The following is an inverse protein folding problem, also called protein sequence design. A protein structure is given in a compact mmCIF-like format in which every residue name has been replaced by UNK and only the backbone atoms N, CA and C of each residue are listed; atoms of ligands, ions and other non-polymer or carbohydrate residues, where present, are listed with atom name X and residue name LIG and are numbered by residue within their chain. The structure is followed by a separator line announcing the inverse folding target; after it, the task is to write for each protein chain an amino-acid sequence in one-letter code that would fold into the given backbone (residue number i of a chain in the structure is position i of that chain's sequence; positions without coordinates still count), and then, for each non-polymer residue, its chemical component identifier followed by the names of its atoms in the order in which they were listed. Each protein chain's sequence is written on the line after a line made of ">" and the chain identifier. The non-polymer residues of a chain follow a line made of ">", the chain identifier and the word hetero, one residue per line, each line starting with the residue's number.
data_IF_334926005532
#
_entry.id   IF_334926005532
#
_cell.length_a   1.000
_cell.length_b   1.000
_cell.length_c   1.000
_cell.angle_alpha   90.00
_cell.angle_beta   90.00
_cell.angle_gamma   90.00
#
_symmetry.space_group_name_H-M   'P 1'
#
loop_
_entity.id
_entity.type
_entity.pdbx_description
1 polymer ?
#
# COMPACT_ATOMS: atom_id res chain seq x y z
N UNK A 1 0.02 -1.54 22.19
CA UNK A 1 -0.70 -0.69 21.47
C UNK A 1 -2.17 -0.77 21.75
N UNK A 2 -2.37 0.84 21.98
CA UNK A 2 -3.92 0.92 22.00
C UNK A 2 -4.70 1.31 20.86
N UNK A 3 -4.39 1.82 20.09
CA UNK A 3 -4.62 2.07 18.39
C UNK A 3 -4.15 1.91 17.22
N UNK A 4 -4.65 1.10 16.07
CA UNK A 4 -3.96 1.08 14.74
C UNK A 4 -4.39 1.60 14.19
N UNK A 5 -4.15 2.02 12.58
CA UNK A 5 -4.01 2.63 11.85
C UNK A 5 -4.29 0.64 10.73
N UNK A 6 -5.34 0.83 10.08
CA UNK A 6 -5.40 -0.54 9.24
C UNK A 6 -6.13 -0.19 7.35
N UNK A 7 -5.86 -0.92 6.86
CA UNK A 7 -5.72 -0.04 5.31
C UNK A 7 -4.40 0.49 4.45
N UNK A 8 -3.33 0.45 5.00
CA UNK A 8 -2.16 0.41 4.63
C UNK A 8 -1.70 -0.23 3.38
N UNK A 9 -0.68 0.47 2.80
CA UNK A 9 0.06 -0.44 1.35
C UNK A 9 -0.53 -0.44 0.18
N UNK A 10 -1.83 0.49 0.25
CA UNK A 10 -3.05 0.33 -0.96
C UNK A 10 -4.13 -0.60 -0.72
N UNK A 11 -4.07 -1.00 0.24
CA UNK A 11 -4.99 -2.74 0.61
C UNK A 11 -5.83 -2.31 1.67
N UNK A 12 -7.24 -2.08 1.75
CA UNK A 12 -8.24 -1.45 2.29
C UNK A 12 -9.91 -2.71 2.29
N UNK A 13 -9.67 -3.00 3.51
CA UNK A 13 -11.28 -3.65 3.65
C UNK A 13 -12.44 -3.37 3.19
N UNK A 14 -12.58 -2.08 2.64
CA UNK A 14 -13.72 -1.40 1.88
C UNK A 14 -12.68 -0.75 0.57
N UNK A 15 -13.38 -0.34 -0.05
CA UNK A 15 -14.55 -0.24 -0.10
C UNK A 15 -14.42 -2.00 -1.22
N UNK A 16 -16.12 -2.95 -1.08
CA UNK A 16 -16.01 -4.43 -1.45
C UNK A 16 -17.12 -3.78 -2.52
N UNK A 17 -17.23 -5.36 -3.33
CA UNK A 17 -18.26 -5.23 -3.87
C UNK A 17 -18.55 -7.14 -3.31
N UNK A 18 -19.86 -7.66 -3.71
CA UNK A 18 -20.31 -8.71 -3.18
C UNK A 18 -20.09 -9.80 -4.58
N UNK A 19 -19.47 -9.08 -5.39
CA UNK A 19 -19.49 -9.71 -7.04
C UNK A 19 -17.67 -9.92 -7.13
N UNK A 20 -17.07 -9.53 -6.10
CA UNK A 20 -15.18 -9.37 -6.04
C UNK A 20 -15.10 -10.30 -4.98
N UNK A 21 -14.20 -11.10 -5.16
CA UNK A 21 -13.34 -11.86 -4.04
C UNK A 21 -12.39 -11.21 -3.78
N UNK A 22 -12.43 -10.37 -2.36
CA UNK A 22 -11.65 -9.52 -1.85
C UNK A 22 -9.98 -10.36 -1.34
N UNK A 23 -10.11 -11.46 -1.05
CA UNK A 23 -9.39 -12.13 -0.69
C UNK A 23 -7.99 -12.41 -1.88
N UNK A 24 -8.28 -12.51 -3.22
CA UNK A 24 -7.74 -12.55 -4.27
C UNK A 24 -7.17 -10.86 -4.08
N UNK A 25 -8.52 -9.98 -4.48
CA UNK A 25 -8.12 -8.54 -4.76
C UNK A 25 -7.00 -8.19 -3.58
N UNK A 26 -7.19 -7.80 -2.77
CA UNK A 26 -5.80 -8.18 -1.15
C UNK A 26 -4.77 -8.62 -1.40
N UNK A 27 -4.60 -9.98 -2.31
CA UNK A 27 -3.49 -10.69 -1.75
C UNK A 27 -3.55 -11.81 -0.97
N UNK A 28 -4.27 -11.96 -0.39
CA UNK A 28 -4.46 -12.39 1.01
C UNK A 28 -4.24 -12.08 2.15
N UNK A 29 -4.01 -10.37 2.07
CA UNK A 29 -3.66 -10.12 3.49
C UNK A 29 -4.95 -9.61 4.36
N UNK A 30 -6.39 -9.90 3.49
CA UNK A 30 -7.81 -9.71 3.73
C UNK A 30 -7.77 -11.01 4.10
N UNK A 31 -7.05 -12.00 3.61
CA UNK A 31 -7.51 -13.83 3.89
C UNK A 31 -8.10 -13.96 4.85
N UNK A 32 -9.59 -14.55 5.13
CA UNK A 32 -10.23 -14.99 6.64
C UNK A 32 -11.14 -13.79 6.83
N UNK A 33 -11.36 -12.79 6.50
CA UNK A 33 -11.97 -11.70 6.88
C UNK A 33 -13.32 -12.43 6.04
N UNK A 34 -14.16 -12.38 6.60
CA UNK A 34 -15.50 -13.07 6.51
C UNK A 34 -16.78 -11.71 6.56
N UNK A 35 -17.38 -11.34 5.57
CA UNK A 35 -18.06 -10.04 5.90
C UNK A 35 -17.79 -9.10 4.10
N UNK A 36 -18.67 -8.52 4.18
CA UNK A 36 -19.16 -7.64 2.69
C UNK A 36 -19.35 -6.78 2.93
N UNK A 37 -18.05 -5.91 3.19
CA UNK A 37 -17.71 -4.38 4.12
C UNK A 37 -17.87 -3.96 2.40
N UNK A 38 -18.80 -3.29 2.11
CA UNK A 38 -19.71 -2.32 0.84
C UNK A 38 -18.69 -0.70 0.95
N UNK A 39 -18.90 -0.60 2.55
CA UNK A 39 -18.24 1.13 3.02
C UNK A 39 -17.87 0.46 4.30
N UNK A 40 -17.40 1.98 5.27
CA UNK A 40 -17.06 1.66 6.23
C UNK A 40 -17.90 1.68 7.48
N UNK A 41 -19.04 2.51 7.44
CA UNK A 41 -19.93 1.98 8.35
C UNK A 41 -20.08 0.52 8.55
N UNK A 42 -20.66 0.06 7.71
CA UNK A 42 -20.55 -1.58 7.69
C UNK A 42 -19.68 -2.09 8.46
N UNK A 43 -18.26 -1.71 7.85
CA UNK A 43 -17.02 -2.41 8.17
C UNK A 43 -16.65 -1.96 10.08
N UNK A 44 -17.31 -1.17 10.35
CA UNK A 44 -17.22 -0.73 11.76
C UNK A 44 -18.29 -1.01 12.89
N UNK A 45 -19.41 -1.56 12.14
CA UNK A 45 -20.52 -2.26 12.80
C UNK A 45 -20.44 -3.74 12.81
N UNK A 46 -19.83 -4.26 12.09
CA UNK A 46 -18.99 -5.62 12.40
C UNK A 46 -17.90 -5.73 13.19
N UNK A 47 -16.76 -4.34 13.09
CA UNK A 47 -15.85 -4.59 14.06
C UNK A 47 -16.32 -4.52 15.40
N UNK A 48 -17.20 -3.63 15.70
CA UNK A 48 -17.81 -3.47 17.32
C UNK A 48 -18.53 -4.29 17.41
N UNK A 49 -19.67 -5.29 16.77
CA UNK A 49 -19.88 -6.09 17.36
C UNK A 49 -19.04 -7.55 17.78
N UNK A 50 -17.57 -7.37 17.44
CA UNK A 50 -16.60 -8.33 18.07
C UNK A 50 -15.74 -7.87 19.32
N UNK A 51 -15.90 -6.30 20.08
CA UNK A 51 -15.69 -5.73 21.02
C UNK A 51 -14.77 -5.51 21.37
N UNK A 52 -13.55 -4.83 19.90
CA UNK A 52 -12.54 -4.89 20.20
C UNK A 52 -11.91 -3.93 21.24
N UNK A 53 -10.88 -5.17 21.48
CA UNK A 53 -9.70 -4.15 22.94
C UNK A 53 -8.47 -2.76 22.17
N UNK A 54 -8.92 -2.39 21.18
CA UNK A 54 -8.12 -1.54 20.56
C UNK A 54 -8.88 -0.32 19.97
N UNK A 55 -8.59 0.89 19.90
CA UNK A 55 -9.40 1.27 18.57
C UNK A 55 -8.65 0.76 17.18
N UNK A 56 -9.41 1.09 16.58
CA UNK A 56 -8.76 1.10 14.97
C UNK A 56 -9.46 2.34 14.20
N UNK A 57 -8.48 2.74 13.21
CA UNK A 57 -8.46 3.69 11.78
C UNK A 57 -8.28 3.19 10.89
N UNK A 58 -8.61 3.51 9.58
CA UNK A 58 -8.65 2.83 8.70
C UNK A 58 -8.25 3.86 7.41
N UNK A 59 -7.55 3.82 6.29
CA UNK A 59 -7.18 4.54 5.16
C UNK A 59 -7.89 3.28 4.40
N UNK A 60 -8.41 4.25 3.35
CA UNK A 60 -8.82 4.20 1.97
C UNK A 60 -7.75 3.19 1.03
N UNK A 61 -7.80 2.34 0.54
CA UNK A 61 -6.85 1.26 -0.37
C UNK A 61 -6.80 1.94 -1.79
N UNK A 62 -6.02 2.53 -2.42
CA UNK A 62 -5.50 2.25 -4.03
C UNK A 62 -6.27 0.97 -4.30
N UNK A 63 -5.53 0.08 -4.47
CA UNK A 63 -5.21 -1.34 -4.86
C UNK A 63 -6.81 -1.86 -4.75
N UNK A 64 -6.83 -1.58 -3.61
CA UNK A 64 -8.67 -2.22 -3.42
C UNK A 64 -10.06 -1.32 -4.42
N UNK A 65 -9.72 0.20 -4.48
CA UNK A 65 -10.11 0.94 -5.27
C UNK A 65 -10.51 0.60 -7.04
N UNK A 66 -8.81 0.40 -6.98
CA UNK A 66 -8.21 0.14 -8.46
C UNK A 66 -8.86 -1.31 -8.92
N UNK A 67 -9.00 -2.24 -7.89
CA UNK A 67 -9.41 -3.62 -8.21
C UNK A 67 -10.94 -3.76 -8.43
N UNK A 68 -11.38 -3.12 -7.89
CA UNK A 68 -13.08 -2.71 -7.70
C UNK A 68 -13.50 -2.48 -9.10
N UNK A 69 -12.79 -0.79 -9.47
CA UNK A 69 -13.05 -0.21 -10.84
C UNK A 69 -12.33 -1.06 -12.08
N UNK A 70 -11.08 -1.44 -12.31
CA UNK A 70 -10.46 -1.81 -13.64
C UNK A 70 -10.04 -3.21 -13.37
N UNK A 71 -10.28 -3.85 -12.08
CA UNK A 71 -9.76 -5.29 -12.13
C UNK A 71 -8.45 -5.59 -12.25
N UNK A 72 -7.48 -6.49 -12.67
CA UNK A 72 -6.11 -6.36 -13.20
C UNK A 72 -5.61 -5.54 -14.28
N UNK A 73 -6.44 -4.98 -15.10
CA UNK A 73 -6.37 -4.47 -16.33
C UNK A 73 -4.64 -3.41 -16.14
N UNK A 74 -4.03 -3.82 -17.19
CA UNK A 74 -2.56 -3.48 -16.95
C UNK A 74 -2.67 -1.77 -18.44
N UNK A 75 -3.47 -1.04 -17.47
CA UNK A 75 -3.67 0.41 -18.44
C UNK A 75 -4.21 1.96 -17.81
N UNK A 76 -3.93 2.50 -18.08
CA UNK A 76 -4.40 3.96 -17.37
C UNK A 76 -5.99 3.65 -17.35
N UNK A 77 -6.47 4.33 -16.21
CA UNK A 77 -8.18 4.17 -16.27
C UNK A 77 -8.64 5.53 -17.05
N UNK A 78 -9.70 5.02 -17.83
CA UNK A 78 -10.44 5.95 -18.88
C UNK A 78 -11.00 7.15 -17.26
N UNK A 79 -11.66 8.37 -18.22
CA UNK A 79 -11.83 9.45 -17.45
C UNK A 79 -13.13 8.95 -16.46
N UNK A 80 -14.02 7.83 -16.92
CA UNK A 80 -15.20 7.49 -16.10
C UNK A 80 -14.34 6.83 -14.91
N UNK A 81 -14.22 5.73 -15.37
CA UNK A 81 -13.37 4.99 -14.38
C UNK A 81 -12.72 5.99 -13.40
N UNK A 82 -11.42 6.55 -13.43
CA UNK A 82 -10.66 7.51 -12.64
C UNK A 82 -11.79 8.59 -11.74
N UNK A 83 -13.00 9.22 -12.41
CA UNK A 83 -14.23 9.52 -11.93
C UNK A 83 -14.76 8.69 -10.90
N UNK A 84 -15.43 7.31 -11.14
CA UNK A 84 -15.86 6.08 -10.07
C UNK A 84 -14.82 6.08 -8.78
N UNK A 85 -13.80 5.95 -9.11
CA UNK A 85 -12.50 5.53 -8.28
C UNK A 85 -12.73 7.16 -7.06
N UNK A 86 -12.40 8.48 -7.63
CA UNK A 86 -12.34 9.22 -6.84
C UNK A 86 -13.59 9.60 -5.59
N UNK A 87 -14.93 8.86 -6.49
CA UNK A 87 -16.22 8.59 -5.65
C UNK A 87 -15.86 7.47 -4.64
N UNK A 88 -15.30 6.80 -4.64
CA UNK A 88 -15.21 5.45 -3.91
C UNK A 88 -14.53 6.35 -2.10
N UNK A 89 -13.53 7.11 -2.90
CA UNK A 89 -12.65 7.51 -1.83
C UNK A 89 -13.13 8.45 -1.13
N UNK A 90 -14.18 9.49 -1.82
CA UNK A 90 -14.52 10.66 -1.43
C UNK A 90 -15.64 9.80 -0.25
N UNK A 91 -16.27 9.03 -1.01
CA UNK A 91 -17.44 7.95 -0.02
C UNK A 91 -16.75 7.49 1.55
N UNK A 92 -15.57 6.90 1.39
CA UNK A 92 -14.79 6.85 2.40
C UNK A 92 -14.38 7.67 3.04
N UNK A 93 -13.88 9.06 2.83
CA UNK A 93 -13.50 9.82 3.99
C UNK A 93 -14.47 10.65 4.67
N UNK A 94 -15.71 11.01 3.54
CA UNK A 94 -17.17 11.58 4.11
C UNK A 94 -17.52 11.01 5.20
N UNK A 95 -17.04 8.82 5.37
CA UNK A 95 -17.94 7.83 6.36
C UNK A 95 -16.84 8.02 7.14
N UNK A 96 -15.53 9.18 7.32
CA UNK A 96 -14.23 8.69 8.72
C UNK A 96 -12.95 7.93 8.73
N UNK A 97 -12.91 7.79 7.17
CA UNK A 97 -11.50 7.01 6.68
C UNK A 97 -10.44 8.31 7.45
N UNK A 98 -9.31 7.91 7.70
CA UNK A 98 -8.44 8.65 8.39
C UNK A 98 -7.44 9.22 6.74
N UNK A 99 -7.29 9.08 5.81
CA UNK A 99 -6.82 8.91 4.79
C UNK A 99 -6.94 8.33 3.36
N UNK A 100 -5.89 7.94 2.36
CA UNK A 100 -5.60 7.52 1.01
C UNK A 100 -4.64 6.45 1.31
N UNK A 101 -4.40 5.64 0.94
CA UNK A 101 -2.96 4.82 0.99
C UNK A 101 -2.83 4.17 -0.62
N UNK A 102 -1.29 4.13 -0.90
CA UNK A 102 -1.05 3.43 -2.21
C UNK A 102 0.16 2.23 -1.71
N UNK A 103 -0.11 1.57 -2.65
CA UNK A 103 1.11 0.50 -2.94
C UNK A 103 1.46 0.35 -4.39
N UNK A 104 2.74 0.92 -4.64
CA UNK A 104 2.58 1.14 -6.07
C UNK A 104 3.45 0.18 -6.41
N UNK A 105 3.92 -0.91 -5.74
CA UNK A 105 5.05 -2.16 -6.17
C UNK A 105 4.29 -3.43 -6.26
N UNK A 106 2.50 -3.24 -5.15
CA UNK A 106 2.07 -4.53 -5.67
C UNK A 106 0.79 -3.92 -6.97
N UNK A 107 0.28 -5.23 -7.57
CA UNK A 107 -0.87 -5.20 -8.22
C UNK A 107 -1.55 -5.03 -7.54
N UNK A 108 -2.72 -4.34 -7.88
CA UNK A 108 -2.65 -3.75 -9.30
C UNK A 108 -2.38 -2.54 -9.65
N UNK A 109 -1.94 -1.92 -8.11
CA UNK A 109 -1.34 -0.62 -8.09
C UNK A 109 0.25 -0.41 -8.68
N UNK A 110 0.50 -1.28 -9.19
CA UNK A 110 2.04 -0.52 -9.70
C UNK A 110 1.83 -0.75 -11.66
N UNK A 111 0.49 -0.66 -11.62
CA UNK A 111 -0.12 -0.48 -13.36
C UNK A 111 -0.20 1.20 -13.84
N UNK A 112 -0.71 1.87 -12.28
CA UNK A 112 -0.43 3.39 -12.22
C UNK A 112 0.28 4.40 -12.41
N UNK A 113 0.08 5.05 -13.46
CA UNK A 113 1.07 6.11 -13.76
C UNK A 113 1.29 6.96 -12.35
N UNK A 114 2.00 8.06 -12.53
CA UNK A 114 2.06 8.86 -11.25
C UNK A 114 0.59 9.99 -11.07
N UNK A 115 0.34 10.45 -12.31
CA UNK A 115 -1.14 11.49 -12.59
C UNK A 115 -1.91 11.04 -12.19
N UNK A 116 -2.60 9.37 -12.20
CA UNK A 116 -3.76 8.48 -11.45
C UNK A 116 -3.38 8.42 -10.28
N UNK A 117 -2.45 8.21 -9.50
CA UNK A 117 -2.36 8.65 -7.96
C UNK A 117 -2.57 10.09 -7.65
N UNK A 118 -1.70 11.26 -8.27
CA UNK A 118 -1.49 12.38 -7.64
C UNK A 118 -3.52 12.80 -7.89
N UNK A 119 -4.47 12.08 -8.71
CA UNK A 119 -5.77 12.71 -9.52
C UNK A 119 -6.37 12.12 -8.17
N UNK A 120 -6.28 10.93 -7.23
CA UNK A 120 -6.71 10.12 -6.38
C UNK A 120 -6.33 10.91 -4.87
N UNK A 121 -5.42 10.85 -4.94
CA UNK A 121 -5.15 12.01 -3.58
C UNK A 121 -5.10 13.11 -3.39
N UNK A 122 -5.43 13.75 -4.46
CA UNK A 122 -6.10 15.21 -4.50
C UNK A 122 -7.31 15.25 -3.46
N UNK A 123 -8.22 14.28 -3.61
CA UNK A 123 -9.52 13.56 -3.06
C UNK A 123 -8.36 13.92 -1.04
N UNK A 124 -8.18 13.20 -0.45
CA UNK A 124 -7.73 13.38 0.23
C UNK A 124 -7.17 14.51 0.93
N UNK A 125 -6.54 15.81 -0.05
CA UNK A 125 -6.25 17.31 0.11
C UNK A 125 -7.37 17.92 0.57
N UNK A 126 -8.19 17.71 -0.26
CA UNK A 126 -9.56 18.49 0.24
C UNK A 126 -10.23 18.12 1.23
N UNK A 127 -9.59 16.54 1.60
CA UNK A 127 -10.42 16.41 3.42
C UNK A 127 -9.23 16.72 4.29
N UNK A 128 -8.05 17.72 4.33
CA UNK A 128 -6.92 17.98 5.34
C UNK A 128 -6.20 16.47 5.43
N UNK A 129 -6.54 15.10 4.82
CA UNK A 129 -6.33 13.94 4.96
C UNK A 129 -5.05 13.52 4.62
N UNK A 130 -4.82 11.91 5.35
CA UNK A 130 -3.32 11.57 4.81
C UNK A 130 -3.33 11.20 3.56
N UNK A 131 -2.33 11.13 3.12
CA UNK A 131 -1.62 9.93 1.76
C UNK A 131 -0.45 9.53 2.15
N UNK A 132 -0.96 7.86 2.21
CA UNK A 132 0.43 7.09 3.20
C UNK A 132 1.37 5.92 1.71
N UNK A 133 1.93 5.92 1.69
CA UNK A 133 2.46 5.13 0.42
C UNK A 133 3.04 4.17 1.11
N UNK A 134 2.91 2.72 0.43
CA UNK A 134 4.33 1.96 0.00
C UNK A 134 4.62 2.19 -1.33
N UNK A 135 6.18 2.75 -1.55
CA UNK A 135 6.59 3.67 -2.70
C UNK A 135 6.96 2.32 -3.57
N UNK A 136 6.51 2.71 -5.16
CA UNK A 136 6.77 2.12 -5.90
C UNK A 136 8.51 1.09 -6.48
N UNK A 137 9.60 1.50 -5.74
CA UNK A 137 10.55 0.64 -5.29
C UNK A 137 11.06 1.10 -4.56
N UNK A 138 11.59 0.14 -3.35
CA UNK A 138 11.97 0.17 -2.45
C UNK A 138 14.12 0.10 -2.65
N UNK A 139 14.41 -0.80 -3.38
CA UNK A 139 15.70 -0.75 -3.94
C UNK A 139 16.41 0.02 -5.12
N UNK A 140 17.04 -0.59 -6.07
CA UNK A 140 17.81 0.51 -6.61
C UNK A 140 17.23 1.49 -7.43
N UNK A 141 15.81 1.98 -7.40
CA UNK A 141 15.00 3.25 -7.93
C UNK A 141 14.82 3.93 -6.67
N UNK A 142 14.99 3.67 -5.60
CA UNK A 142 14.71 4.37 -4.02
C UNK A 142 14.43 5.80 -4.30
N UNK A 143 15.51 6.24 -4.38
CA UNK A 143 15.68 7.87 -5.45
C UNK A 143 14.43 8.19 -5.62
N UNK A 144 14.37 7.67 -7.04
CA UNK A 144 13.08 8.04 -8.11
C UNK A 144 11.78 8.31 -7.23
N UNK A 145 11.68 6.83 -6.34
CA UNK A 145 10.19 6.19 -5.60
C UNK A 145 10.02 7.16 -4.70
N UNK A 146 11.05 8.09 -3.78
CA UNK A 146 10.98 9.10 -2.75
C UNK A 146 10.52 10.31 -3.70
N UNK A 147 10.82 10.49 -4.92
CA UNK A 147 10.76 12.09 -5.55
C UNK A 147 9.04 12.14 -6.24
N UNK A 148 8.72 10.57 -6.81
CA UNK A 148 7.38 10.28 -7.17
C UNK A 148 6.67 11.01 -5.83
N UNK A 149 6.65 9.88 -4.31
CA UNK A 149 6.05 10.33 -3.21
C UNK A 149 5.84 11.55 -3.00
N UNK A 150 7.04 12.23 -3.22
CA UNK A 150 7.23 13.62 -2.71
C UNK A 150 6.46 14.97 -3.50
N UNK A 151 5.81 14.04 -5.11
CA UNK A 151 5.37 15.11 -5.82
C UNK A 151 3.98 14.77 -5.89
N UNK A 152 3.62 13.44 -5.65
CA UNK A 152 2.13 13.00 -5.17
C UNK A 152 1.62 14.02 -4.13
N UNK A 153 2.16 14.21 -3.07
CA UNK A 153 1.89 14.45 -2.01
C UNK A 153 1.71 16.22 -1.97
N UNK A 154 3.00 16.76 -3.08
CA UNK A 154 2.75 18.29 -3.21
C UNK A 154 1.78 18.53 -4.04
N UNK A 155 1.22 18.26 -5.40
CA UNK A 155 0.26 18.15 -6.17
C UNK A 155 -1.23 17.71 -5.57
N UNK A 156 -0.93 16.79 -4.93
CA UNK A 156 -2.49 16.70 -4.32
C UNK A 156 -2.96 17.62 -3.15
N UNK A 157 -1.95 18.30 -2.38
CA UNK A 157 -1.86 18.87 -1.08
C UNK A 157 -2.29 18.26 -0.13
N UNK A 158 -2.54 16.85 0.02
CA UNK A 158 -2.57 15.83 1.44
C UNK A 158 -1.31 16.26 2.35
N UNK A 159 -1.40 15.68 3.43
CA UNK A 159 0.22 15.17 4.39
C UNK A 159 0.12 13.44 3.81
N UNK A 160 1.64 14.13 3.15
CA UNK A 160 2.07 12.46 2.96
C UNK A 160 3.02 11.71 4.08
N UNK A 161 2.63 10.15 4.19
CA UNK A 161 3.68 9.22 4.78
C UNK A 161 4.38 8.28 4.15
N UNK A 162 5.47 8.45 4.32
CA UNK A 162 5.87 7.24 3.82
C UNK A 162 6.37 6.50 4.58
N UNK A 163 5.56 5.32 4.22
CA UNK A 163 5.74 3.80 5.38
C UNK A 163 6.28 3.07 4.70
N UNK A 164 7.01 2.61 6.03
CA UNK A 164 8.33 1.58 6.12
C UNK A 164 9.78 1.83 5.42
N UNK A 165 9.48 3.46 5.48
CA UNK A 165 11.27 3.73 4.87
C UNK A 165 12.26 3.34 4.95
N UNK A 166 12.80 2.60 3.83
CA UNK A 166 14.23 1.30 3.74
C UNK A 166 14.90 1.73 2.50
N UNK A 167 16.03 1.32 2.45
CA UNK A 167 16.66 0.69 1.20
C UNK A 167 17.05 -0.65 1.28
N UNK A 168 16.33 -1.40 0.45
CA UNK A 168 15.91 -2.69 -0.22
C UNK A 168 17.10 -3.36 -0.60
N UNK A 169 17.84 -4.46 -0.04
CA UNK A 169 19.04 -4.93 -0.86
C UNK A 169 20.15 -4.59 -0.32
N UNK A 170 21.57 -5.20 -0.28
CA UNK A 170 22.60 -4.98 -0.20
C UNK A 170 23.42 -3.79 -0.90
N UNK A 171 22.97 -3.89 -1.90
CA UNK A 171 23.57 -2.81 -2.90
C UNK A 171 23.20 -1.36 -2.79
N UNK A 172 21.98 -1.35 -2.44
CA UNK A 172 20.85 -0.13 -1.98
C UNK A 172 21.71 0.58 -0.61
N UNK A 173 22.59 -0.34 0.21
CA UNK A 173 22.39 0.25 1.82
C UNK A 173 23.48 1.70 1.07
N UNK A 174 23.17 2.89 2.57
CA UNK A 174 23.57 3.81 2.37
C UNK A 174 22.84 4.76 1.45
N UNK A 175 21.95 4.25 0.45
CA UNK A 175 20.91 5.17 -0.09
C UNK A 175 20.04 6.12 0.93
N UNK A 176 19.66 5.52 2.09
CA UNK A 176 19.04 5.75 3.12
C UNK A 176 19.06 8.03 3.06
N UNK A 177 20.58 7.80 3.48
CA UNK A 177 21.15 9.09 3.36
C UNK A 177 20.89 10.37 2.66
N UNK A 178 20.33 9.62 1.37
CA UNK A 178 20.48 10.74 0.63
C UNK A 178 18.03 10.66 0.06
N UNK A 179 17.89 10.39 1.01
CA UNK A 179 16.42 9.99 0.63
C UNK A 179 16.08 10.40 1.42
N UNK A 180 16.44 10.46 2.73
CA UNK A 180 16.26 11.43 3.79
C UNK A 180 16.97 13.06 3.25
N UNK A 181 17.49 13.02 2.55
CA UNK A 181 18.02 15.31 2.44
C UNK A 181 17.03 15.31 1.15
N UNK A 182 16.24 14.36 0.43
CA UNK A 182 14.66 15.31 0.16
C UNK A 182 13.81 14.69 0.47
N UNK A 183 13.36 14.32 1.76
CA UNK A 183 12.36 14.68 2.56
C UNK A 183 12.82 15.77 3.54
N UNK A 184 14.13 16.03 3.99
CA UNK A 184 14.17 17.16 4.60
C UNK A 184 14.05 18.54 3.66
N UNK A 185 14.64 18.13 2.70
CA UNK A 185 14.23 19.42 1.72
C UNK A 185 12.78 19.77 1.46
N UNK A 186 11.83 18.68 1.60
CA UNK A 186 10.52 19.02 1.21
C UNK A 186 9.97 19.79 2.20
N UNK A 187 9.94 19.12 3.81
CA UNK A 187 10.11 19.84 4.94
C UNK A 187 10.20 21.27 5.01
N UNK A 188 11.90 20.96 4.76
CA UNK A 188 12.15 22.83 4.72
C UNK A 188 11.21 23.71 3.74
N UNK A 189 10.92 23.29 2.61
CA UNK A 189 10.05 23.73 1.73
C UNK A 189 8.63 24.01 1.95
N UNK A 190 8.25 23.41 2.95
CA UNK A 190 6.95 23.62 3.35
C UNK A 190 6.11 22.57 3.32
N UNK A 191 6.19 21.58 2.80
CA UNK A 191 5.75 20.40 2.57
C UNK A 191 5.04 19.38 3.88
N UNK A 192 4.08 18.87 4.03
CA UNK A 192 4.02 18.20 5.10
C UNK A 192 4.36 16.51 4.72
N UNK A 193 5.26 16.32 5.54
CA UNK A 193 5.83 15.00 5.10
C UNK A 193 6.35 13.88 6.35
N UNK A 194 6.05 13.17 6.45
CA UNK A 194 6.35 12.40 7.58
C UNK A 194 6.30 10.78 7.06
N UNK A 195 7.48 9.84 7.67
CA UNK A 195 7.62 8.69 7.45
C UNK A 195 8.17 7.84 8.59
N UNK A 196 7.75 6.75 8.18
CA UNK A 196 7.75 5.57 9.48
C UNK A 196 8.77 4.45 9.15
N UNK A 197 9.57 3.68 10.04
CA UNK A 197 10.22 2.64 10.08
C UNK A 197 9.85 1.52 11.16
N UNK A 198 10.29 0.25 10.74
CA UNK A 198 10.63 -1.19 11.90
C UNK A 198 11.98 -1.17 11.78
N UNK A 199 12.29 -1.71 13.50
CA UNK A 199 13.90 -1.90 13.56
C UNK A 199 13.70 -3.71 13.32
N UNK A 200 14.11 -3.74 12.02
CA UNK A 200 14.13 -5.11 11.95
C UNK A 200 14.69 -4.57 10.41
N UNK A 201 15.75 -5.93 10.22
CA UNK A 201 16.66 -6.08 9.01
C UNK A 201 16.37 -6.61 8.09
N UNK A 202 14.68 -7.58 8.28
CA UNK A 202 13.94 -8.24 6.88
C UNK A 202 12.69 -7.56 6.67
N UNK A 203 12.19 -7.47 5.71
CA UNK A 203 10.66 -7.25 5.09
C UNK A 203 9.88 -8.71 5.31
N UNK A 204 8.68 -8.43 5.06
CA UNK A 204 8.10 -9.40 5.22
C UNK A 204 6.75 -9.14 3.39
N UNK A 205 6.49 -10.29 2.49
CA UNK A 205 5.61 -9.66 1.76
C UNK A 205 5.20 -11.23 0.79
N UNK A 206 4.45 -11.13 -0.14
CA UNK A 206 4.33 -12.18 -0.96
C UNK A 206 5.41 -12.10 -1.76
N UNK A 207 5.49 -13.42 -2.16
CA UNK A 207 7.35 -14.22 -3.00
C UNK A 207 7.03 -13.63 -4.19
N UNK A 208 5.71 -13.69 -5.19
CA UNK A 208 5.38 -12.86 -6.27
C UNK A 208 5.50 -11.24 -6.53
N UNK A 209 5.94 -10.34 -5.64
CA UNK A 209 5.99 -9.52 -5.55
C UNK A 209 7.57 -9.12 -5.59
N UNK A 210 8.38 -9.98 -5.23
CA UNK A 210 10.09 -9.56 -5.22
C UNK A 210 10.57 -11.02 -6.04
N UNK A 211 10.11 -12.31 -6.25
CA UNK A 211 10.87 -12.73 -7.15
C UNK A 211 10.14 -13.59 -8.18
N UNK A 212 10.58 -13.21 -9.43
CA UNK A 212 10.62 -13.69 -11.06
C UNK A 212 10.60 -14.83 -10.94
N UNK A 213 9.68 -15.60 -11.16
CA UNK A 213 10.03 -17.26 -11.49
C UNK A 213 10.17 -17.37 -12.66
N UNK A 214 9.62 -16.77 -13.59
CA UNK A 214 10.20 -16.86 -15.52
C UNK A 214 11.65 -16.32 -15.84
N UNK A 215 12.53 -15.49 -14.81
CA UNK A 215 13.61 -15.32 -14.63
C UNK A 215 14.44 -15.17 -13.34
N UNK A 216 14.33 -16.30 -12.94
CA UNK A 216 15.27 -16.52 -11.55
C UNK A 216 16.72 -16.31 -11.19
N UNK A 217 16.22 -15.34 -9.97
CA UNK A 217 17.50 -14.50 -9.34
C UNK A 217 18.50 -15.53 -8.27
N UNK A 218 18.86 -15.98 -8.42
CA UNK A 218 19.73 -17.18 -7.10
C UNK A 218 20.33 -16.68 -5.97
N UNK A 219 20.88 -15.08 -6.39
CA UNK A 219 21.72 -14.35 -5.11
C UNK A 219 20.24 -13.82 -4.53
N UNK A 220 19.70 -13.28 -4.75
CA UNK A 220 18.20 -12.70 -4.81
C UNK A 220 17.41 -14.03 -3.63
N UNK A 221 17.38 -15.39 -4.52
CA UNK A 221 16.56 -16.12 -3.66
C UNK A 221 17.84 -16.63 -2.46
N UNK A 222 18.96 -16.84 -2.48
CA UNK A 222 19.49 -16.93 -1.05
C UNK A 222 19.30 -15.90 0.01
N UNK A 223 18.29 -15.01 -0.14
CA UNK A 223 18.19 -13.98 0.68
C UNK A 223 16.66 -13.82 1.28
N UNK A 224 15.63 -14.77 0.44
CA UNK A 224 14.12 -15.20 1.09
C UNK A 224 14.28 -16.48 1.48
N UNK A 225 13.78 -15.88 2.83
CA UNK A 225 13.21 -17.47 3.55
C UNK A 225 11.46 -17.46 3.54
N UNK A 226 11.12 -18.71 3.48
CA UNK A 226 9.89 -18.60 3.21
C UNK A 226 9.39 -18.74 4.35
N UNK A 227 8.37 -17.83 5.10
CA UNK A 227 7.67 -17.69 6.27
C UNK A 227 6.80 -18.92 6.34
N UNK A 228 5.98 -18.39 5.42
CA UNK A 228 4.19 -19.63 4.96
C UNK A 228 4.15 -20.19 4.06
N UNK A 229 3.84 -21.20 4.08
CA UNK A 229 3.60 -22.04 2.38
C UNK A 229 1.89 -23.03 2.85
N UNK A 230 1.08 -22.25 3.06
CA UNK A 230 0.08 -23.25 2.61
C UNK A 230 -0.48 -24.97 2.23
N UNK A 231 0.11 -24.24 0.86
CA UNK A 231 0.36 -25.36 0.07
C UNK A 231 1.32 -26.97 0.47
N UNK A 232 2.43 -26.50 0.57
CA UNK A 232 2.99 -27.37 1.42
C UNK A 232 4.06 -27.07 2.44
N UNK A 233 3.62 -27.58 3.17
CA UNK A 233 4.45 -26.85 4.53
C UNK A 233 5.86 -26.97 4.90
N UNK A 234 6.25 -27.93 4.24
CA UNK A 234 7.49 -28.64 4.13
C UNK A 234 8.67 -27.57 3.90
N UNK A 235 8.10 -26.39 3.01
CA UNK A 235 9.09 -25.51 2.49
C UNK A 235 9.28 -24.20 3.66
N UNK A 236 8.48 -23.79 4.92
CA UNK A 236 7.94 -23.25 6.03
C UNK A 236 9.53 -23.21 6.44
N UNK A 237 9.89 -21.75 6.79
CA UNK A 237 11.86 -22.20 7.25
C UNK A 237 12.69 -21.92 6.67
N UNK A 238 12.43 -22.40 5.36
CA UNK A 238 13.45 -22.81 4.73
C UNK A 238 14.08 -21.58 3.31
N UNK A 239 15.00 -21.26 2.96
CA UNK A 239 15.66 -20.61 2.17
C UNK A 239 14.93 -20.62 0.88
N UNK A 240 15.02 -19.99 0.02
CA UNK A 240 13.96 -20.08 -1.37
C UNK A 240 15.33 -20.87 -2.11
N UNK A 241 16.36 -20.50 -1.99
CA UNK A 241 17.23 -21.17 -3.14
C UNK A 241 17.71 -22.20 -2.53
N UNK A 242 17.22 -23.17 -1.50
CA UNK A 242 17.32 -24.66 -1.00
C UNK A 242 16.24 -25.42 -1.06
N UNK A 243 15.46 -24.89 -2.60
CA UNK A 243 13.70 -25.40 -2.84
C UNK A 243 13.87 -25.39 -4.52
#
# INVERSE_FOLDING_TARGET
>A
VTSVVSGNCGFSAIPSSPDVDQSAASGGILAGLKGNFVDLEGYFATVLSKEPSINNMMLVGHNTVRSLVLGDAKRAPTAAELATMRDHIRLALEQGCCGFSSGLIYRPGRYSDTEEVVELAKVAGEFDALYTTHMRNEGDKLLDAVDEALLIGKESGSHLHISHHKAAGKANWGKVSQSLMKVEEALVNGQAVTLDVYPYTAGSGRMIEYFNLDNPNEELARTIRIASCPANRLYEGRMLVDI
#
